data_IF_723886392307
#
_entry.id   IF_723886392307
#
_cell.length_a   1.000
_cell.length_b   1.000
_cell.length_c   1.000
_cell.angle_alpha   90.00
_cell.angle_beta   90.00
_cell.angle_gamma   90.00
#
_symmetry.space_group_name_H-M   'P 1'
#
loop_
_entity.id
_entity.type
_entity.pdbx_description
1 polymer ?
#
# COMPACT_ATOMS: atom_id res chain seq x y z
N UNK A 1 -48.48 15.04 -31.21
CA UNK A 1 -47.57 14.17 -32.15
C UNK A 1 -46.36 15.00 -32.67
N UNK A 2 -45.26 14.70 -32.21
CA UNK A 2 -44.05 14.93 -32.17
C UNK A 2 -42.64 13.97 -32.01
N UNK A 3 -42.66 13.14 -32.78
CA UNK A 3 -42.02 12.05 -32.58
C UNK A 3 -40.78 12.14 -32.65
N UNK A 4 -40.18 11.67 -31.38
CA UNK A 4 -38.28 11.40 -31.13
C UNK A 4 -38.35 10.49 -31.51
N UNK A 5 -37.94 10.25 -32.81
CA UNK A 5 -37.10 9.22 -33.43
C UNK A 5 -35.57 9.53 -32.94
N UNK A 6 -34.79 9.41 -31.97
CA UNK A 6 -33.45 8.87 -31.32
C UNK A 6 -33.05 8.03 -32.54
N UNK A 7 -32.26 8.40 -33.44
CA UNK A 7 -31.08 7.56 -34.32
C UNK A 7 -30.23 6.78 -33.45
N UNK A 8 -30.52 5.59 -32.64
CA UNK A 8 -29.23 4.86 -31.93
C UNK A 8 -28.20 4.71 -32.93
N UNK A 9 -27.36 5.88 -32.98
CA UNK A 9 -25.82 5.34 -33.36
C UNK A 9 -25.19 3.97 -33.02
N UNK A 10 -25.12 3.30 -34.12
CA UNK A 10 -24.37 2.25 -33.39
C UNK A 10 -22.90 2.36 -33.95
N UNK A 11 -22.76 2.34 -32.28
CA UNK A 11 -21.28 2.50 -31.76
C UNK A 11 -20.34 1.15 -32.71
N UNK A 12 -19.28 1.97 -33.52
CA UNK A 12 -18.02 0.80 -33.81
C UNK A 12 -17.59 0.09 -32.94
N UNK A 13 -17.30 -1.30 -33.66
CA UNK A 13 -16.48 -2.07 -32.39
C UNK A 13 -15.16 -1.33 -31.68
N UNK A 14 -14.86 -0.56 -32.24
CA UNK A 14 -13.69 0.75 -31.68
C UNK A 14 -14.20 1.38 -30.53
N UNK A 15 -15.36 2.10 -30.44
CA UNK A 15 -16.48 2.28 -29.67
C UNK A 15 -16.35 1.66 -28.50
N UNK A 16 -16.73 0.37 -28.69
CA UNK A 16 -17.40 -0.73 -27.60
C UNK A 16 -16.09 -0.92 -27.09
N UNK A 17 -14.55 -0.92 -27.43
CA UNK A 17 -13.50 -1.37 -26.60
C UNK A 17 -12.67 -0.39 -25.91
N UNK A 18 -13.09 0.92 -26.64
CA UNK A 18 -13.06 1.83 -25.22
C UNK A 18 -13.52 1.81 -24.33
N UNK A 19 -14.76 1.69 -24.76
CA UNK A 19 -15.87 2.03 -23.50
C UNK A 19 -15.51 0.38 -22.62
N UNK A 20 -15.05 -0.51 -22.82
CA UNK A 20 -14.52 -1.93 -21.86
C UNK A 20 -13.69 -1.49 -21.57
N UNK A 21 -12.50 -0.85 -21.96
CA UNK A 21 -11.16 -0.01 -21.32
C UNK A 21 -11.55 0.94 -20.28
N UNK A 22 -12.56 1.86 -20.54
CA UNK A 22 -12.49 2.72 -19.78
C UNK A 22 -13.61 2.74 -18.49
N UNK A 23 -14.21 1.27 -18.78
CA UNK A 23 -14.62 0.21 -17.39
C UNK A 23 -13.77 0.06 -16.43
N UNK A 24 -12.73 0.07 -16.43
CA UNK A 24 -11.60 -0.71 -15.49
C UNK A 24 -12.18 -2.21 -15.48
N UNK A 25 -12.86 -2.91 -15.82
CA UNK A 25 -13.44 -4.11 -15.62
C UNK A 25 -12.13 -5.61 -16.67
N UNK A 26 -11.35 -5.14 -16.73
CA UNK A 26 -10.21 -5.75 -17.33
C UNK A 26 -8.95 -5.71 -16.35
N UNK A 27 -8.65 -5.08 -15.61
CA UNK A 27 -7.82 -4.74 -14.57
C UNK A 27 -6.84 -4.60 -15.55
N UNK A 28 -5.01 -4.14 -15.14
CA UNK A 28 -3.88 -3.75 -15.11
C UNK A 28 -3.39 -4.71 -16.75
N UNK A 29 -3.34 -6.14 -16.01
CA UNK A 29 -3.28 -6.92 -17.02
C UNK A 29 -3.81 -7.07 -18.40
N UNK A 30 -5.01 -6.89 -18.22
CA UNK A 30 -6.05 -7.01 -19.38
C UNK A 30 -5.74 -6.07 -20.28
N UNK A 31 -6.16 -4.81 -19.19
CA UNK A 31 -5.95 -3.87 -20.43
C UNK A 31 -4.50 -3.72 -21.45
N UNK A 32 -3.61 -4.14 -20.61
CA UNK A 32 -2.27 -4.32 -21.39
C UNK A 32 -2.29 -5.25 -22.55
N UNK A 33 -2.59 -6.43 -22.01
CA UNK A 33 -3.23 -7.22 -23.54
C UNK A 33 -4.09 -6.77 -24.53
N UNK A 34 -5.25 -6.09 -24.27
CA UNK A 34 -5.98 -5.51 -25.40
C UNK A 34 -5.90 -4.24 -25.92
N UNK A 35 -5.02 -3.85 -25.33
CA UNK A 35 -3.98 -2.34 -25.67
C UNK A 35 -2.96 -2.58 -26.78
N UNK A 36 -2.63 -4.18 -26.97
CA UNK A 36 -1.85 -4.41 -27.50
C UNK A 36 -2.15 -5.23 -28.98
N UNK A 37 -3.66 -5.48 -29.09
CA UNK A 37 -4.38 -5.67 -30.50
C UNK A 37 -4.48 -4.61 -31.60
N UNK A 38 -4.50 -3.32 -31.30
CA UNK A 38 -4.89 -2.46 -32.40
C UNK A 38 -4.19 -1.22 -32.47
N UNK A 39 -3.91 -0.78 -33.25
CA UNK A 39 -3.14 0.35 -33.25
C UNK A 39 -3.93 1.47 -32.87
N UNK A 40 -4.96 1.51 -32.78
CA UNK A 40 -6.14 2.40 -32.06
C UNK A 40 -6.30 2.14 -30.85
N UNK A 41 -6.04 1.11 -30.01
CA UNK A 41 -6.05 0.61 -28.64
C UNK A 41 -4.94 0.92 -28.06
N UNK A 42 -3.59 0.77 -28.75
CA UNK A 42 -2.60 0.66 -28.35
C UNK A 42 -2.29 2.54 -27.59
N UNK A 43 -2.95 3.55 -28.39
CA UNK A 43 -3.13 4.94 -27.50
C UNK A 43 -3.69 4.91 -26.96
N UNK A 44 -4.60 4.43 -26.17
CA UNK A 44 -5.19 4.77 -24.91
C UNK A 44 -4.10 4.34 -23.84
N UNK A 45 -2.75 3.89 -23.91
CA UNK A 45 -1.45 3.66 -22.82
C UNK A 45 -0.99 5.09 -22.76
N UNK A 46 -1.43 6.03 -24.05
CA UNK A 46 -0.30 7.12 -23.53
C UNK A 46 -1.65 7.97 -23.24
N UNK A 47 -2.95 7.93 -23.14
CA UNK A 47 -4.07 8.61 -22.46
C UNK A 47 -4.03 7.83 -20.79
N UNK A 48 -3.65 9.06 -19.95
CA UNK A 48 -3.18 8.90 -18.65
C UNK A 48 -4.59 9.31 -17.67
N UNK A 49 -5.92 9.87 -18.63
CA UNK A 49 -7.17 9.73 -17.77
C UNK A 49 -7.81 8.82 -17.39
N UNK A 50 -9.10 9.01 -16.90
CA UNK A 50 -10.05 7.71 -16.85
C UNK A 50 -10.52 6.67 -17.85
N UNK A 51 -10.34 7.19 -19.04
CA UNK A 51 -11.01 7.05 -20.04
C UNK A 51 -9.51 5.67 -20.59
N UNK A 52 -8.50 5.58 -20.64
CA UNK A 52 -7.54 5.37 -21.26
C UNK A 52 -6.58 4.13 -19.75
N UNK A 53 -5.09 4.68 -20.03
CA UNK A 53 -4.59 3.81 -19.31
C UNK A 53 -4.66 4.22 -17.26
N UNK A 54 -4.99 5.77 -17.06
CA UNK A 54 -5.93 5.84 -15.95
C UNK A 54 -6.87 5.14 -15.37
N UNK A 55 -7.59 4.74 -16.20
CA UNK A 55 -8.83 3.25 -15.35
C UNK A 55 -8.41 2.52 -14.68
N UNK A 56 -7.04 1.82 -15.27
CA UNK A 56 -6.61 0.67 -14.37
C UNK A 56 -5.86 1.14 -12.98
N UNK A 57 -5.93 2.63 -12.81
CA UNK A 57 -5.17 2.98 -11.41
C UNK A 57 -6.14 2.37 -10.05
N UNK A 58 -7.23 2.18 -9.86
CA UNK A 58 -8.29 1.82 -9.18
C UNK A 58 -8.29 0.73 -8.93
N UNK A 59 -7.27 -0.44 -9.43
CA UNK A 59 -7.18 -1.92 -9.12
C UNK A 59 -5.82 -1.56 -8.38
N UNK A 60 -4.96 -0.63 -8.31
CA UNK A 60 -3.86 -0.60 -7.61
C UNK A 60 -3.75 -0.49 -6.01
N UNK A 61 -5.30 -0.41 -5.73
CA UNK A 61 -5.88 -0.41 -3.99
C UNK A 61 -5.68 -1.62 -3.71
N UNK A 62 -5.73 -2.72 -4.58
CA UNK A 62 -6.28 -4.30 -4.37
C UNK A 62 -4.67 -5.23 -4.44
N UNK A 63 -4.63 -6.08 -3.72
CA UNK A 63 -3.35 -6.92 -3.71
C UNK A 63 -2.87 -7.48 -4.98
N UNK A 64 -4.05 -8.17 -5.68
CA UNK A 64 -3.73 -8.41 -7.18
C UNK A 64 -3.70 -7.80 -7.86
N UNK A 65 -3.67 -6.46 -7.77
CA UNK A 65 -3.23 -5.00 -9.11
C UNK A 65 -1.59 -4.68 -8.60
N UNK A 66 -1.75 -4.93 -7.49
CA UNK A 66 -0.21 -4.49 -7.13
C UNK A 66 0.66 -5.52 -7.99
N UNK A 67 0.65 -6.64 -7.72
CA UNK A 67 1.35 -7.76 -8.00
C UNK A 67 1.33 -8.10 -9.56
N UNK A 68 0.20 -7.57 -10.40
CA UNK A 68 -0.13 -7.58 -11.97
C UNK A 68 0.91 -6.36 -12.61
N UNK A 69 1.45 -5.04 -11.04
CA UNK A 69 2.06 -3.95 -11.67
C UNK A 69 3.47 -4.53 -11.24
N UNK A 70 3.72 -5.42 -10.38
CA UNK A 70 4.99 -5.64 -10.08
C UNK A 70 5.37 -6.70 -11.13
N UNK A 71 4.54 -7.90 -11.68
CA UNK A 71 4.91 -8.29 -12.71
C UNK A 71 5.32 -7.95 -13.95
N UNK A 72 4.23 -6.93 -14.17
CA UNK A 72 4.74 -6.00 -15.31
C UNK A 72 5.63 -4.92 -15.37
N UNK A 73 6.00 -4.12 -14.19
CA UNK A 73 7.59 -3.87 -14.04
C UNK A 73 8.88 -4.82 -13.96
N UNK A 74 9.03 -5.76 -13.61
CA UNK A 74 9.97 -6.91 -14.00
C UNK A 74 9.99 -7.08 -15.19
N UNK A 75 8.67 -7.21 -16.09
CA UNK A 75 9.00 -7.59 -17.67
C UNK A 75 9.78 -6.45 -18.30
N UNK A 76 9.09 -4.97 -18.02
CA UNK A 76 9.95 -3.51 -18.95
C UNK A 76 10.77 -3.86 -18.20
N UNK A 77 11.63 -4.35 -17.27
CA UNK A 77 13.11 -4.33 -17.08
C UNK A 77 14.03 -5.67 -17.49
N UNK A 78 13.12 -7.11 -17.51
CA UNK A 78 13.73 -7.88 -18.48
C UNK A 78 14.05 -7.57 -19.62
N UNK A 79 12.87 -6.94 -20.66
CA UNK A 79 12.52 -7.00 -22.10
C UNK A 79 13.62 -4.81 -22.23
N UNK A 80 13.83 -4.24 -21.38
CA UNK A 80 14.85 -3.12 -21.38
C UNK A 80 13.03 -2.40 -22.36
N UNK A 81 11.75 -2.54 -21.82
CA UNK A 81 11.14 -1.81 -22.43
C UNK A 81 10.56 -0.56 -21.64
N UNK A 82 11.23 0.15 -22.10
CA UNK A 82 11.41 1.67 -21.51
C UNK A 82 10.36 2.28 -22.00
N UNK A 83 9.66 1.89 -23.40
CA UNK A 83 7.96 2.94 -23.74
C UNK A 83 7.19 2.26 -22.46
N UNK A 84 6.95 1.35 -22.30
CA UNK A 84 6.17 0.58 -21.64
C UNK A 84 6.06 1.21 -19.48
N UNK A 85 7.75 0.98 -19.35
CA UNK A 85 7.84 1.94 -18.34
C UNK A 85 7.92 3.47 -18.57
N UNK A 86 8.03 4.34 -19.49
CA UNK A 86 7.68 5.75 -18.83
C UNK A 86 5.85 5.80 -19.07
N UNK A 87 5.41 5.03 -20.50
CA UNK A 87 3.65 4.75 -19.82
C UNK A 87 3.70 4.68 -18.62
N UNK A 88 3.81 3.69 -17.97
CA UNK A 88 3.72 3.40 -16.70
C UNK A 88 3.99 4.58 -15.61
N UNK A 89 4.90 4.82 -15.79
CA UNK A 89 5.33 6.27 -14.83
C UNK A 89 4.41 7.52 -14.99
N UNK A 90 4.27 7.52 -16.11
CA UNK A 90 3.23 8.99 -16.48
C UNK A 90 1.86 9.13 -15.78
N UNK A 91 1.65 7.99 -15.16
CA UNK A 91 0.36 7.83 -14.42
C UNK A 91 0.45 8.53 -12.84
N UNK A 92 -0.23 9.47 -13.00
CA UNK A 92 -0.46 9.90 -11.75
C UNK A 92 0.27 9.31 -10.05
N UNK A 93 1.01 9.30 -9.68
CA UNK A 93 0.91 8.43 -7.84
C UNK A 93 1.70 7.33 -8.10
N UNK A 94 1.96 7.18 -9.38
CA UNK A 94 2.46 5.70 -9.44
C UNK A 94 3.82 6.28 -9.01
N UNK A 95 4.59 6.73 -9.34
CA UNK A 95 5.91 6.88 -8.86
C UNK A 95 6.37 7.28 -7.47
N UNK A 96 5.10 7.50 -6.58
CA UNK A 96 5.22 7.45 -4.88
C UNK A 96 5.19 6.72 -4.52
N UNK A 97 4.06 5.14 -5.39
CA UNK A 97 3.74 4.45 -4.41
C UNK A 97 5.02 3.00 -5.07
N UNK A 98 5.78 3.17 -5.93
CA UNK A 98 6.75 2.38 -6.09
C UNK A 98 8.07 3.22 -5.99
N UNK A 99 8.95 3.24 -4.96
CA UNK A 99 9.78 4.03 -4.67
C UNK A 99 11.00 3.67 -4.62
N UNK A 100 11.50 2.06 -5.06
CA UNK A 100 12.18 1.40 -5.18
C UNK A 100 12.66 0.94 -6.29
N UNK A 101 11.92 1.47 -7.39
CA UNK A 101 12.18 0.90 -8.58
C UNK A 101 13.51 0.87 -9.34
N UNK A 102 14.32 1.84 -8.85
CA UNK A 102 15.79 2.07 -9.54
C UNK A 102 16.14 0.70 -8.77
N UNK A 103 16.70 1.00 -7.17
CA UNK A 103 17.31 -0.24 -6.62
C UNK A 103 16.68 -1.73 -7.10
N UNK A 104 15.41 -2.10 -7.67
CA UNK A 104 15.32 -3.36 -8.19
C UNK A 104 15.59 -3.60 -9.32
N UNK A 105 15.72 -2.35 -10.06
CA UNK A 105 16.10 -2.51 -11.62
C UNK A 105 17.48 -3.09 -11.34
N UNK A 106 18.41 -2.17 -10.43
CA UNK A 106 19.96 -2.66 -10.66
C UNK A 106 20.39 -4.27 -10.08
N UNK A 107 18.89 -4.54 -8.93
CA UNK A 107 19.22 -5.61 -8.68
C UNK A 107 18.54 -7.09 -9.25
N UNK A 108 17.70 -6.42 -10.32
CA UNK A 108 17.00 -8.10 -11.06
C UNK A 108 18.01 -7.81 -12.57
N UNK A 109 18.09 -6.85 -13.25
CA UNK A 109 18.67 -6.43 -14.61
C UNK A 109 19.83 -5.21 -14.74
N UNK A 110 20.73 -5.31 -14.51
CA UNK A 110 21.80 -4.06 -14.25
C UNK A 110 21.47 -3.40 -16.14
N UNK A 111 21.63 -4.16 -16.89
CA UNK A 111 21.54 -4.24 -18.34
C UNK A 111 20.45 -3.29 -19.14
N UNK A 112 18.96 -2.99 -18.01
CA UNK A 112 18.44 -2.35 -18.94
C UNK A 112 18.75 -1.15 -18.78
N UNK A 113 19.66 -0.85 -19.92
CA UNK A 113 20.29 1.14 -20.20
C UNK A 113 18.79 1.93 -19.84
N UNK A 114 18.16 1.53 -20.97
CA UNK A 114 16.77 2.59 -21.54
C UNK A 114 16.07 2.29 -19.81
N UNK A 115 15.64 1.52 -19.53
CA UNK A 115 14.99 1.92 -18.15
C UNK A 115 15.53 2.37 -17.08
N UNK A 116 17.32 1.92 -16.74
CA UNK A 116 17.98 2.92 -16.43
C UNK A 116 17.90 4.52 -16.43
N UNK A 117 17.99 4.70 -17.35
CA UNK A 117 17.92 6.03 -17.89
C UNK A 117 16.66 6.71 -17.34
N UNK A 118 15.40 6.28 -17.31
CA UNK A 118 14.37 7.27 -17.46
C UNK A 118 14.01 6.69 -15.77
N UNK A 119 14.75 5.66 -15.17
CA UNK A 119 14.17 6.08 -13.52
C UNK A 119 15.41 6.79 -13.10
N UNK A 120 16.35 7.02 -13.20
CA UNK A 120 17.56 8.00 -12.87
C UNK A 120 17.13 9.46 -13.33
N UNK A 121 16.49 9.76 -14.58
CA UNK A 121 15.92 11.28 -14.94
C UNK A 121 14.51 10.85 -13.71
N UNK A 122 13.64 10.06 -13.66
CA UNK A 122 12.34 10.49 -12.74
C UNK A 122 12.85 10.35 -11.23
N UNK A 123 14.16 9.54 -11.19
CA UNK A 123 14.58 10.04 -9.26
C UNK A 123 15.01 11.45 -9.17
N UNK A 124 15.81 12.37 -10.31
CA UNK A 124 16.43 13.12 -10.16
C UNK A 124 15.01 14.61 -10.28
N UNK A 125 13.85 14.22 -10.86
CA UNK A 125 12.86 15.02 -10.62
C UNK A 125 12.16 14.81 -9.28
N UNK A 126 12.38 13.67 -9.01
CA UNK A 126 11.94 13.35 -7.39
C UNK A 126 12.63 14.14 -6.40
N UNK A 127 13.94 14.20 -6.61
CA UNK A 127 15.09 15.03 -5.23
C UNK A 127 13.88 16.54 -4.36
N UNK A 128 13.51 15.59 -3.22
CA UNK A 128 12.71 16.22 -2.55
C UNK A 128 11.05 15.17 -2.11
N UNK A 129 11.27 14.15 -2.32
CA UNK A 129 9.81 13.51 -2.22
C UNK A 129 10.43 12.16 -2.35
N UNK A 130 10.53 11.38 -1.06
CA UNK A 130 10.42 9.96 -0.66
C UNK A 130 12.32 9.63 -0.25
N UNK A 131 12.78 10.34 0.16
CA UNK A 131 14.14 10.06 0.58
C UNK A 131 13.81 8.57 1.60
N UNK A 132 14.71 7.83 1.72
CA UNK A 132 14.74 7.10 2.42
C UNK A 132 15.27 7.43 3.74
N UNK A 133 14.19 7.13 4.81
CA UNK A 133 14.67 7.42 5.81
C UNK A 133 16.04 7.29 6.28
N UNK A 134 16.57 8.01 7.00
CA UNK A 134 17.72 7.78 7.88
C UNK A 134 17.89 6.67 8.52
N UNK A 135 18.92 5.85 9.25
CA UNK A 135 19.15 4.69 9.39
C UNK A 135 18.82 4.65 11.01
N UNK A 136 18.18 6.14 11.61
CA UNK A 136 17.92 6.24 12.77
C UNK A 136 16.72 5.48 12.76
N UNK A 137 15.78 5.45 11.93
CA UNK A 137 14.20 4.71 11.98
C UNK A 137 14.00 3.21 11.45
N UNK A 138 15.52 2.36 11.82
CA UNK A 138 14.92 1.26 11.19
C UNK A 138 13.40 0.85 11.94
N UNK A 139 12.74 -0.40 11.54
CA UNK A 139 11.52 -0.57 11.89
C UNK A 139 11.80 -1.18 13.59
N UNK A 140 12.53 -1.96 13.65
CA UNK A 140 13.27 -2.83 15.06
C UNK A 140 13.53 -1.28 16.38
N UNK A 141 14.38 -0.46 15.86
CA UNK A 141 14.31 1.16 16.32
C UNK A 141 13.34 2.44 16.53
N UNK A 142 12.41 1.79 16.25
CA UNK A 142 11.26 3.47 16.39
C UNK A 142 10.57 2.73 17.58
N UNK A 143 10.56 1.61 18.52
CA UNK A 143 10.22 0.91 19.18
C UNK A 143 10.48 2.56 20.23
N UNK A 144 11.99 2.31 21.04
CA UNK A 144 12.49 3.00 21.83
C UNK A 144 12.65 4.33 21.98
N UNK A 145 11.73 4.94 20.73
CA UNK A 145 12.08 6.53 20.76
C UNK A 145 10.72 7.36 21.62
N UNK A 146 10.32 7.98 22.39
CA UNK A 146 9.75 8.41 22.95
C UNK A 146 8.57 9.47 21.58
N UNK A 147 7.05 9.46 21.92
CA UNK A 147 6.38 10.10 21.38
C UNK A 147 6.67 11.53 20.82
N UNK A 148 6.53 12.33 22.05
CA UNK A 148 7.93 13.96 21.83
C UNK A 148 8.94 13.87 20.78
N UNK A 149 9.50 13.03 20.99
CA UNK A 149 10.84 13.36 20.16
C UNK A 149 10.71 12.91 18.73
N UNK A 150 9.72 11.66 18.06
CA UNK A 150 9.00 11.71 16.97
C UNK A 150 8.15 12.44 16.47
N UNK A 151 7.17 13.09 17.37
CA UNK A 151 6.30 14.12 16.88
C UNK A 151 7.41 15.64 16.48
N UNK A 152 8.57 16.21 17.14
CA UNK A 152 9.27 17.16 16.97
C UNK A 152 10.46 16.24 15.90
N UNK A 153 10.60 15.48 15.39
CA UNK A 153 11.43 15.17 14.34
C UNK A 153 10.59 15.12 13.01
N UNK A 154 9.21 14.79 13.00
CA UNK A 154 8.23 15.26 11.98
C UNK A 154 7.73 16.60 11.99
N UNK A 155 7.68 17.30 12.98
CA UNK A 155 7.72 18.63 13.03
C UNK A 155 8.67 19.38 12.32
N UNK A 156 9.76 19.22 12.55
CA UNK A 156 10.93 19.57 11.81
C UNK A 156 11.03 19.37 10.78
N UNK A 157 10.27 18.72 10.24
CA UNK A 157 10.88 17.63 9.00
C UNK A 157 11.80 16.67 8.75
N UNK A 158 12.37 16.89 9.54
CA UNK A 158 13.49 15.78 9.70
C UNK A 158 13.32 14.05 9.65
N UNK A 159 12.03 13.78 9.80
CA UNK A 159 10.94 12.56 9.25
C UNK A 159 10.08 12.75 8.31
N UNK A 160 10.05 12.86 7.03
CA UNK A 160 9.54 13.13 5.86
C UNK A 160 8.31 12.05 5.79
N UNK A 161 7.39 12.93 5.44
CA UNK A 161 6.02 12.13 5.47
C UNK A 161 6.02 10.93 4.49
N UNK A 162 6.25 10.78 3.85
CA UNK A 162 6.43 10.10 2.51
C UNK A 162 7.60 9.37 2.48
N UNK A 163 8.31 9.15 3.69
CA UNK A 163 9.74 8.79 3.25
C UNK A 163 9.40 6.56 4.42
N UNK A 164 10.30 6.34 3.96
CA UNK A 164 10.61 4.84 4.10
C UNK A 164 11.48 4.27 4.84
N UNK A 165 11.27 2.84 5.99
CA UNK A 165 12.14 2.72 6.87
C UNK A 165 12.39 1.15 5.92
N UNK A 166 13.61 0.90 6.48
CA UNK A 166 14.22 -0.57 5.72
C UNK A 166 14.59 -1.61 7.24
N UNK A 167 14.69 -2.57 7.29
CA UNK A 167 14.95 -3.67 8.56
C UNK A 167 14.57 -5.18 8.25
N UNK A 168 14.96 -6.43 9.20
CA UNK A 168 14.69 -7.11 8.79
C UNK A 168 13.40 -7.63 9.31
N UNK A 169 12.63 -8.67 8.49
CA UNK A 169 11.45 -8.83 8.86
C UNK A 169 11.41 -9.64 10.02
N UNK A 170 10.65 -9.45 11.22
CA UNK A 170 10.46 -9.94 12.03
C UNK A 170 10.30 -11.79 12.24
N UNK A 171 10.74 -12.32 11.29
CA UNK A 171 10.90 -13.79 10.94
C UNK A 171 11.29 -14.40 11.97
N UNK A 172 11.28 -15.52 12.29
CA UNK A 172 12.23 -15.81 13.23
C UNK A 172 13.60 -16.08 12.89
N UNK A 173 14.45 -16.17 13.66
CA UNK A 173 16.05 -16.36 13.12
C UNK A 173 16.46 -18.01 12.72
N UNK A 174 16.66 -18.02 10.94
CA UNK A 174 16.79 -18.95 10.42
C UNK A 174 15.95 -19.27 9.30
N UNK A 175 15.22 -18.77 8.84
CA UNK A 175 14.65 -18.23 7.56
C UNK A 175 15.27 -17.10 7.19
N UNK A 176 15.64 -17.33 5.48
CA UNK A 176 17.07 -15.70 5.07
C UNK A 176 16.46 -14.35 5.60
N UNK A 177 16.85 -13.28 6.09
CA UNK A 177 15.92 -12.48 6.95
C UNK A 177 15.68 -11.40 5.48
N UNK A 178 14.53 -11.64 5.58
CA UNK A 178 13.86 -11.03 4.59
C UNK A 178 13.63 -9.05 5.06
N UNK A 179 14.17 -8.26 3.55
CA UNK A 179 14.10 -6.91 3.95
C UNK A 179 12.80 -6.73 3.41
N UNK A 180 12.56 -5.80 4.99
CA UNK A 180 11.35 -5.15 4.76
C UNK A 180 11.06 -3.80 4.47
N UNK A 181 11.05 -3.29 3.21
CA UNK A 181 10.92 -1.83 3.44
C UNK A 181 9.09 -1.26 3.60
N UNK A 182 9.19 -0.35 4.61
CA UNK A 182 7.91 0.21 5.30
C UNK A 182 7.67 1.71 5.06
N UNK A 183 6.58 1.96 4.65
CA UNK A 183 6.23 3.01 4.67
C UNK A 183 6.48 3.79 6.50
N UNK A 184 7.05 4.68 6.27
CA UNK A 184 7.01 5.37 8.00
C UNK A 184 5.96 5.42 9.19
N UNK A 185 4.97 5.86 8.40
CA UNK A 185 3.64 5.59 8.98
C UNK A 185 3.15 4.03 8.81
N UNK A 186 3.53 3.40 8.63
CA UNK A 186 3.15 1.95 8.96
C UNK A 186 3.99 1.31 10.08
N UNK A 187 5.44 1.79 10.09
CA UNK A 187 6.21 1.69 11.09
C UNK A 187 5.99 2.12 12.67
N UNK A 188 5.42 3.28 12.60
CA UNK A 188 4.85 3.99 13.75
C UNK A 188 3.83 3.39 14.06
N UNK A 189 2.56 2.85 12.94
CA UNK A 189 1.50 1.80 13.71
C UNK A 189 2.05 0.49 14.81
N UNK A 190 2.89 0.32 13.69
CA UNK A 190 3.37 -1.44 13.70
C UNK A 190 3.54 -0.63 15.70
N UNK A 191 4.33 0.46 15.86
CA UNK A 191 5.13 0.23 16.59
C UNK A 191 4.60 1.33 18.14
N UNK A 192 3.19 1.32 17.66
CA UNK A 192 2.15 1.62 19.20
C UNK A 192 2.63 3.15 19.16
N UNK A 193 2.90 3.92 18.13
CA UNK A 193 3.21 5.13 17.88
C UNK A 193 2.17 5.85 17.70
N UNK A 194 1.01 5.87 17.82
CA UNK A 194 -0.50 6.75 17.59
C UNK A 194 -0.59 7.54 16.94
N UNK A 195 -0.02 8.47 18.49
CA UNK A 195 0.01 10.64 18.40
C UNK A 195 1.05 10.95 17.05
N UNK A 196 2.38 9.92 17.04
CA UNK A 196 3.22 10.10 16.21
C UNK A 196 2.54 10.15 14.58
N UNK A 197 2.08 9.03 14.42
CA UNK A 197 1.39 8.46 13.11
C UNK A 197 0.38 9.31 12.59
N UNK A 198 -0.29 9.89 13.60
CA UNK A 198 -1.34 10.74 13.39
C UNK A 198 -0.73 12.26 12.72
N UNK A 199 0.25 13.14 13.89
CA UNK A 199 1.45 14.04 13.28
C UNK A 199 1.92 13.51 11.78
N UNK A 200 2.26 12.32 11.38
CA UNK A 200 2.95 12.27 9.89
C UNK A 200 1.42 12.54 8.99
N UNK A 201 0.38 12.26 9.58
CA UNK A 201 -0.67 12.12 8.50
C UNK A 201 -0.83 13.43 8.25
N UNK A 202 -1.36 14.20 9.48
CA UNK A 202 -1.31 15.99 9.29
C UNK A 202 -0.30 16.43 8.30
N UNK A 203 1.12 16.26 8.72
CA UNK A 203 2.24 16.18 7.35
C UNK A 203 1.66 16.30 5.84
N UNK A 204 0.88 14.95 5.92
CA UNK A 204 0.63 14.71 4.13
C UNK A 204 1.21 13.27 4.46
N UNK A 205 1.62 12.87 4.83
CA UNK A 205 1.53 11.05 4.65
C UNK A 205 0.62 10.50 3.64
N UNK A 206 1.00 9.30 2.84
CA UNK A 206 0.62 8.86 2.10
C UNK A 206 -0.50 7.56 2.72
N UNK A 207 -1.56 7.60 2.39
CA UNK A 207 -2.26 6.63 2.90
C UNK A 207 -2.78 5.37 1.89
N UNK A 208 -2.37 5.45 0.76
CA UNK A 208 -1.98 4.58 -0.26
C UNK A 208 -0.86 3.74 -0.58
N UNK A 209 0.25 3.79 0.28
CA UNK A 209 1.24 2.94 -0.19
C UNK A 209 1.34 1.67 0.97
N UNK A 210 1.50 0.64 0.81
CA UNK A 210 1.77 -0.56 0.95
C UNK A 210 3.15 -0.66 1.72
N UNK A 211 3.21 -1.57 2.37
CA UNK A 211 5.05 -2.41 2.65
C UNK A 211 5.18 -3.20 1.50
N UNK A 212 6.56 -2.90 1.71
CA UNK A 212 7.57 -3.84 0.22
C UNK A 212 8.30 -5.06 1.25
N UNK A 213 8.17 -6.14 0.59
CA UNK A 213 8.89 -7.35 0.87
C UNK A 213 9.87 -7.64 -0.10
N UNK A 214 11.08 -7.68 0.38
CA UNK A 214 12.18 -8.41 -0.68
C UNK A 214 12.08 -9.82 -0.63
N UNK A 215 11.59 -10.56 -1.42
CA UNK A 215 11.83 -12.21 -0.91
C UNK A 215 12.73 -12.58 -1.63
N UNK A 216 13.75 -13.56 -1.24
CA UNK A 216 15.20 -13.71 -1.36
C UNK A 216 15.20 -14.99 -2.62
N UNK A 217 13.89 -15.53 -2.67
CA UNK A 217 14.00 -17.18 -2.77
C UNK A 217 12.83 -17.95 -3.30
N UNK A 218 11.24 -16.81 -3.40
CA UNK A 218 9.70 -17.60 -3.56
C UNK A 218 9.44 -16.13 -4.87
N UNK A 219 8.24 -16.80 -6.01
CA UNK A 219 8.29 -16.09 -6.87
C UNK A 219 7.17 -15.36 -6.28
N UNK A 220 6.61 -15.37 -5.19
CA UNK A 220 5.27 -14.39 -5.04
C UNK A 220 5.88 -13.23 -3.50
N UNK A 221 6.01 -12.26 -4.23
CA UNK A 221 6.04 -10.76 -3.29
C UNK A 221 5.19 -10.80 -2.99
N UNK A 222 4.83 -10.35 -1.59
CA UNK A 222 3.87 -10.23 -1.12
C UNK A 222 3.09 -8.90 -0.82
N UNK A 223 2.62 -8.61 -1.38
CA UNK A 223 2.34 -6.80 -1.10
C UNK A 223 1.39 -6.46 0.45
N UNK A 224 2.72 -6.16 1.11
CA UNK A 224 2.03 -6.42 2.63
C UNK A 224 0.99 -5.01 2.58
N UNK A 225 0.47 -5.29 4.02
CA UNK A 225 -0.54 -4.02 4.66
C UNK A 225 -0.33 -2.71 4.67
N UNK A 226 -1.30 -2.61 4.11
CA UNK A 226 -1.57 -0.71 3.50
C UNK A 226 -2.09 -0.09 5.40
N UNK A 227 -1.71 1.16 5.37
CA UNK A 227 -1.57 1.73 6.67
C UNK A 227 -3.05 1.70 7.69
N UNK A 228 -3.85 1.13 7.13
CA UNK A 228 -5.63 1.04 7.59
C UNK A 228 -5.34 -0.26 7.79
N UNK A 229 -5.12 -0.85 7.17
CA UNK A 229 -4.94 -2.63 7.74
C UNK A 229 -4.07 -2.70 8.68
N UNK A 230 -2.72 -2.21 9.15
CA UNK A 230 -1.95 -2.37 9.86
C UNK A 230 -2.13 -2.34 11.59
N UNK A 231 -3.35 -0.99 11.05
CA UNK A 231 -4.28 -0.37 12.29
C UNK A 231 -5.27 -0.50 12.57
N UNK A 232 -5.90 -1.34 11.79
CA UNK A 232 -6.65 -2.84 12.05
C UNK A 232 -6.39 -4.02 13.30
N UNK A 233 -5.40 -4.19 11.97
CA UNK A 233 -4.75 -5.39 13.20
C UNK A 233 -4.08 -4.95 14.31
N UNK A 234 -3.61 -4.25 14.25
CA UNK A 234 -3.01 -3.37 15.97
C UNK A 234 -3.66 -3.43 16.29
N UNK A 235 -5.06 -2.89 16.22
CA UNK A 235 -5.89 -2.63 17.51
C UNK A 235 -7.06 -4.05 17.60
N UNK A 236 -6.92 -5.25 16.84
CA UNK A 236 -7.58 -6.38 17.31
C UNK A 236 -6.67 -6.70 17.71
N UNK A 237 -5.11 -7.21 18.23
CA UNK A 237 -4.61 -7.20 18.84
C UNK A 237 -4.41 -6.97 20.46
N UNK A 238 -4.17 -5.71 20.37
CA UNK A 238 -4.93 -4.55 21.31
C UNK A 238 -6.16 -5.26 22.34
N UNK A 239 -7.23 -5.18 21.62
CA UNK A 239 -8.54 -5.68 22.50
C UNK A 239 -8.39 -7.45 22.55
N UNK A 240 -7.40 -8.38 22.03
CA UNK A 240 -7.43 -9.57 22.12
C UNK A 240 -6.35 -9.32 23.70
N UNK A 241 -5.30 -8.62 23.47
CA UNK A 241 -4.63 -8.61 24.97
C UNK A 241 -5.81 -8.37 26.29
N UNK A 242 -6.05 -7.03 26.09
CA UNK A 242 -7.19 -6.55 27.20
C UNK A 242 -8.04 -7.89 27.43
N UNK A 243 -8.91 -8.85 26.30
CA UNK A 243 -9.34 -9.93 26.92
C UNK A 243 -8.54 -10.94 27.86
N UNK A 244 -7.65 -10.88 27.72
CA UNK A 244 -6.45 -11.93 27.84
C UNK A 244 -6.64 -11.33 29.71
N UNK A 245 -6.36 -9.68 29.78
CA UNK A 245 -6.07 -9.36 31.13
C UNK A 245 -7.25 -9.44 31.91
N UNK A 246 -8.32 -9.57 31.22
CA UNK A 246 -9.46 -9.60 32.30
C UNK A 246 -9.79 -10.80 32.75
N UNK A 247 -9.63 -12.20 31.81
CA UNK A 247 -9.61 -13.51 32.07
C UNK A 247 -8.68 -13.75 33.29
N UNK A 248 -7.27 -13.08 33.35
CA UNK A 248 -5.99 -12.90 34.17
C UNK A 248 -6.98 -12.41 35.65
N UNK A 249 -7.34 -11.46 35.80
CA UNK A 249 -7.93 -10.80 36.80
C UNK A 249 -8.90 -11.37 37.54
N UNK A 250 -9.81 -12.31 36.77
CA UNK A 250 -10.81 -13.19 37.29
C UNK A 250 -10.65 -14.43 38.31
N UNK A 251 -9.45 -14.99 37.43
CA UNK A 251 -8.98 -16.39 38.63
C UNK A 251 -8.03 -15.98 39.64
N UNK A 252 -7.56 -14.51 39.81
CA UNK A 252 -6.95 -14.99 41.26
C UNK A 252 -7.60 -14.11 42.02
N UNK A 253 -8.22 -15.06 43.14
CA UNK A 253 -9.30 -15.00 43.81
C UNK A 253 -8.74 -14.17 45.42
N UNK A 254 -7.07 -15.13 45.80
CA UNK A 254 -6.69 -15.20 47.15
C UNK A 254 -6.34 -13.56 47.70
N UNK A 255 -6.06 -12.85 48.60
CA UNK A 255 -5.67 -11.54 49.32
C UNK A 255 -4.15 -11.65 48.76
N UNK A 256 -3.30 -12.88 48.90
CA UNK A 256 -2.04 -12.77 48.77
C UNK A 256 -1.34 -11.94 47.40
N UNK A 257 -2.50 -12.11 46.43
CA UNK A 257 -2.17 -11.85 44.82
C UNK A 257 -2.68 -10.04 44.66
N UNK A 258 -2.98 -9.35 45.99
CA UNK A 258 -3.06 -7.85 45.63
C UNK A 258 -2.44 -7.33 44.79
N UNK A 259 -0.87 -7.68 44.71
CA UNK A 259 0.32 -6.37 44.11
C UNK A 259 -0.16 -7.06 42.44
N UNK A 260 -0.18 -8.21 42.17
CA UNK A 260 -0.47 -8.79 40.66
C UNK A 260 -1.59 -8.16 40.07
N UNK A 261 -2.39 -8.57 40.90
CA UNK A 261 -3.82 -7.57 40.33
C UNK A 261 -3.76 -6.27 39.95
N UNK A 262 -2.97 -5.34 41.35
CA UNK A 262 -2.58 -4.11 40.43
C UNK A 262 -2.17 -3.86 39.38
N UNK A 263 -1.34 -4.98 39.17
CA UNK A 263 -0.23 -4.45 37.99
C UNK A 263 -0.59 -4.72 36.72
N UNK A 264 -1.72 -6.22 36.54
CA UNK A 264 -2.88 -6.14 35.93
C UNK A 264 -4.07 -5.01 35.53
N UNK A 265 -4.25 -4.48 36.53
CA UNK A 265 -4.98 -3.28 36.29
C UNK A 265 -4.57 -2.12 35.71
N UNK A 266 -3.03 -1.77 35.88
CA UNK A 266 -2.02 -0.90 35.20
C UNK A 266 -2.43 -1.07 33.93
N UNK A 267 -2.18 -2.84 33.37
CA UNK A 267 -1.62 -2.95 32.10
C UNK A 267 -2.95 -2.50 31.44
N UNK A 268 -4.39 -3.01 31.85
CA UNK A 268 -5.55 -2.91 31.40
C UNK A 268 -5.72 -1.54 30.81
N UNK A 269 -5.52 -0.44 32.03
CA UNK A 269 -5.37 1.03 31.55
C UNK A 269 -4.73 1.31 30.70
N UNK A 270 -3.58 1.16 30.48
CA UNK A 270 -2.40 0.93 29.04
C UNK A 270 -3.26 1.18 28.25
N UNK A 271 -3.60 -0.09 27.94
CA UNK A 271 -4.49 -1.14 26.29
C UNK A 271 -5.87 -0.15 26.23
N UNK A 272 -5.69 0.39 27.59
CA UNK A 272 -7.54 0.98 27.01
C UNK A 272 -6.93 2.24 26.41
N UNK A 273 -5.74 3.09 26.91
CA UNK A 273 -5.38 4.41 26.48
C UNK A 273 -4.81 4.34 25.02
N UNK A 274 -4.14 3.20 24.68
CA UNK A 274 -3.66 3.07 23.46
C UNK A 274 -5.00 2.50 22.80
N UNK A 275 -5.82 2.00 22.66
CA UNK A 275 -7.03 1.75 22.21
C UNK A 275 -7.87 2.86 21.52
N UNK A 276 -7.92 3.93 22.49
CA UNK A 276 -8.59 4.97 22.76
C UNK A 276 -7.56 5.71 21.35
N UNK A 277 -6.69 6.01 21.36
CA UNK A 277 -5.48 6.38 20.60
C UNK A 277 -5.46 6.03 19.57
N UNK A 278 -4.90 4.85 19.26
CA UNK A 278 -5.75 4.23 17.77
C UNK A 278 -6.72 4.55 17.30
N UNK A 279 -7.97 4.33 18.01
CA UNK A 279 -9.43 4.48 17.06
C UNK A 279 -9.48 6.38 16.72
N UNK A 280 -8.57 7.38 17.86
CA UNK A 280 -8.74 8.50 17.17
C UNK A 280 -7.90 8.23 15.75
N UNK A 281 -7.01 7.55 15.64
CA UNK A 281 -5.81 7.57 14.34
C UNK A 281 -6.85 6.93 13.17
N UNK A 282 -7.70 6.23 13.35
CA UNK A 282 -8.14 5.39 12.84
C UNK A 282 -9.56 6.03 11.98
N UNK A 283 -9.70 6.64 12.60
CA UNK A 283 -11.27 7.83 12.86
C UNK A 283 -10.29 8.45 11.02
N UNK A 284 -9.11 9.35 11.35
CA UNK A 284 -7.90 10.18 10.88
C UNK A 284 -7.58 9.21 9.19
N UNK A 285 -7.25 8.38 9.65
CA UNK A 285 -7.27 7.22 8.44
C UNK A 285 -8.30 7.55 7.24
N UNK A 286 -9.06 7.16 8.07
CA UNK A 286 -10.15 6.48 7.26
C UNK A 286 -10.57 7.69 5.88
N UNK A 287 -10.80 8.76 6.77
CA UNK A 287 -10.59 10.24 5.94
C UNK A 287 -9.45 10.16 5.11
N UNK A 288 -8.67 10.48 5.09
CA UNK A 288 -7.75 10.23 4.02
C UNK A 288 -7.44 9.78 3.08
N UNK A 289 -7.88 8.19 3.99
CA UNK A 289 -8.07 6.65 2.81
C UNK A 289 -9.47 7.16 1.73
N UNK A 290 -10.46 7.72 2.16
CA UNK A 290 -11.30 8.50 1.46
C UNK A 290 -11.12 9.39 0.11
N UNK A 291 -10.27 10.70 1.10
CA UNK A 291 -9.86 11.65 0.17
C UNK A 291 -9.02 11.28 -1.24
N UNK A 292 -8.06 10.25 -0.58
CA UNK A 292 -6.92 9.71 -1.44
C UNK A 292 -8.06 8.42 -2.59
N UNK A 293 -8.86 8.53 -2.79
CA UNK A 293 -9.72 6.93 -3.18
C UNK A 293 -9.16 5.84 -2.80
N UNK A 294 -9.07 5.96 -1.89
CA UNK A 294 -8.64 4.34 -1.43
C UNK A 294 -8.98 3.42 -0.76
N UNK A 295 -10.41 3.58 -0.03
CA UNK A 295 -11.79 3.26 0.46
C UNK A 295 -12.40 2.16 -0.31
N UNK A 296 -11.64 2.27 -1.68
CA UNK A 296 -13.26 1.24 -2.20
C UNK A 296 -12.70 0.08 -2.17
N UNK A 297 -12.58 -0.46 -0.80
CA UNK A 297 -11.71 -2.10 -1.05
C UNK A 297 -13.57 -2.43 -0.53
N UNK A 298 -14.36 -2.34 -0.95
CA UNK A 298 -15.84 -2.34 -0.65
C UNK A 298 -16.46 -3.17 -1.89
N UNK A 299 -17.15 -3.96 -2.09
CA UNK A 299 -17.80 -4.63 -3.32
C UNK A 299 -17.80 -5.49 -4.30
N UNK A 300 -16.35 -6.11 -4.55
CA UNK A 300 -15.48 -6.72 -6.02
C UNK A 300 -15.82 -8.42 -5.19
N UNK A 301 -15.39 -8.12 -4.15
CA UNK A 301 -15.18 -9.92 -3.51
C UNK A 301 -16.51 -10.49 -3.52
N UNK A 302 -17.93 -9.86 -3.61
CA UNK A 302 -18.96 -10.48 -3.81
C UNK A 302 -19.79 -11.26 -5.20
N UNK A 303 -18.87 -10.80 -6.32
CA UNK A 303 -19.39 -11.43 -7.24
C UNK A 303 -18.61 -12.25 -8.23
N UNK A 304 -17.48 -12.43 -7.38
CA UNK A 304 -16.60 -13.84 -7.50
C UNK A 304 -17.01 -15.36 -7.16
N UNK A 305 -17.81 -15.32 -6.35
CA UNK A 305 -18.02 -16.57 -5.80
C UNK A 305 -18.83 -17.04 -7.19
N UNK A 306 -18.72 -17.18 -8.37
CA UNK A 306 -19.02 -18.33 -8.88
C UNK A 306 -17.90 -19.59 -8.94
N UNK A 307 -18.65 -20.50 -8.04
CA UNK A 307 -18.05 -22.14 -7.84
C UNK A 307 -17.14 -22.39 -9.64
N UNK A 308 -16.50 -22.85 -9.19
CA UNK A 308 -15.66 -23.48 -10.77
C UNK A 308 -16.35 -24.77 -11.12
N UNK A 309 -17.68 -24.80 -11.82
CA UNK A 309 -18.07 -25.33 -12.22
C UNK A 309 -16.89 -26.53 -12.96
N UNK A 310 -16.73 -28.00 -11.99
CA UNK A 310 -15.91 -29.16 -12.32
C UNK A 310 -16.64 -29.59 -13.92
N UNK A 311 -15.77 -29.45 -15.13
CA UNK A 311 -16.18 -29.89 -15.89
C UNK A 311 -15.28 -31.45 -16.02
N UNK A 312 -15.94 -32.64 -15.59
CA UNK A 312 -14.92 -33.52 -15.54
C UNK A 312 -15.54 -33.73 -17.39
#
# INVERSE_FOLDING_TARGET
>A
MQGMRGATHSKGPEDTAKAIVASGILGFRGFWKISSLSKNLLSLRDDITTLGLGSVCAEFAHESGRDAVWEFTRNCFRFDDAKALEQFLALPRISNRYPFLLQQLLSENPNAMKCLEILIKEDANRSGRGELCSPLLSHERVDPVPNEALKLMIERNVIQPNSWTMGPSASPPGDDSETVALPVLCALIEGKKFEAAEALLKKGAKVDVCAWRESSGSEEKQSALLPLCALVHRLANIVEAQTETIIVEEVLQDEEEAEERAEIRRRYVELAEQREKGLSLLRCLSVAALESGCLHWRENASLGRGKPDRCT
#
